data_IF_636315772354
#
_entry.id   IF_636315772354
#
_cell.length_a   1.000
_cell.length_b   1.000
_cell.length_c   1.000
_cell.angle_alpha   90.00
_cell.angle_beta   90.00
_cell.angle_gamma   90.00
#
_symmetry.space_group_name_H-M   'P 1'
#
loop_
_entity.id
_entity.type
_entity.pdbx_description
1 polymer ?
#
# COMPACT_ATOMS: atom_id res chain seq x y z
N UNK A 1 -22.38 22.10 5.22
CA UNK A 1 -22.22 21.51 3.71
C UNK A 1 -20.75 21.98 3.26
N UNK A 2 -19.63 22.32 3.74
CA UNK A 2 -18.22 22.01 3.72
C UNK A 2 -17.72 20.96 4.34
N UNK A 3 -18.05 20.45 4.80
CA UNK A 3 -17.75 19.06 6.15
C UNK A 3 -17.63 17.72 4.95
N UNK A 4 -18.82 17.87 4.58
CA UNK A 4 -19.53 17.08 3.53
C UNK A 4 -18.93 16.58 2.04
N UNK A 5 -18.40 17.50 1.44
CA UNK A 5 -17.72 17.76 0.03
C UNK A 5 -16.59 17.63 0.54
N UNK A 6 -15.57 17.74 1.67
CA UNK A 6 -14.18 17.86 1.94
C UNK A 6 -14.24 16.63 2.56
N UNK A 7 -14.84 16.08 3.17
CA UNK A 7 -14.73 14.09 3.38
C UNK A 7 -14.47 12.98 2.01
N UNK A 8 -15.85 13.62 1.41
CA UNK A 8 -16.18 13.34 -0.50
C UNK A 8 -14.70 13.51 -1.22
N UNK A 9 -13.97 14.22 -1.37
CA UNK A 9 -12.76 15.07 -1.81
C UNK A 9 -11.57 14.18 -1.00
N UNK A 10 -11.29 14.32 -0.16
CA UNK A 10 -10.37 13.54 0.48
C UNK A 10 -10.34 11.81 0.56
N UNK A 11 -11.90 10.99 0.44
CA UNK A 11 -12.10 9.93 -0.07
C UNK A 11 -11.22 9.37 -1.82
N UNK A 12 -11.86 10.15 -2.14
CA UNK A 12 -11.45 11.13 -3.74
C UNK A 12 -10.13 10.62 -3.89
N UNK A 13 -9.37 11.82 -3.52
CA UNK A 13 -8.06 11.54 -3.47
C UNK A 13 -7.07 10.56 -3.36
N UNK A 14 -7.73 9.57 -1.80
CA UNK A 14 -7.37 8.62 -1.37
C UNK A 14 -7.44 7.17 -2.31
N UNK A 15 -8.34 7.29 -3.44
CA UNK A 15 -8.45 6.29 -4.22
C UNK A 15 -7.94 6.25 -5.15
N UNK A 16 -7.64 7.37 -5.76
CA UNK A 16 -7.08 7.83 -6.77
C UNK A 16 -5.52 7.52 -6.88
N UNK A 17 -5.28 7.72 -5.46
CA UNK A 17 -3.54 7.68 -5.66
C UNK A 17 -3.41 6.57 -5.10
N UNK A 18 -4.18 5.45 -4.28
CA UNK A 18 -4.09 4.13 -4.32
C UNK A 18 -4.23 3.20 -5.62
N UNK A 19 -5.11 4.07 -6.59
CA UNK A 19 -4.91 3.06 -7.97
C UNK A 19 -3.83 3.70 -8.68
N UNK A 20 -2.81 4.59 -8.54
CA UNK A 20 -1.96 5.20 -9.01
C UNK A 20 -1.06 4.46 -8.53
N UNK A 21 -0.47 4.32 -7.15
CA UNK A 21 0.55 3.26 -6.21
C UNK A 21 0.38 2.11 -6.12
N UNK A 22 -1.16 1.70 -7.00
CA UNK A 22 -1.09 0.50 -6.61
C UNK A 22 -0.62 -0.20 -8.41
N UNK A 23 -0.10 0.72 -9.03
CA UNK A 23 -0.04 0.62 -10.66
C UNK A 23 1.61 0.61 -10.14
N UNK A 24 2.35 1.60 -9.86
CA UNK A 24 3.27 2.44 -9.65
C UNK A 24 4.25 0.83 -9.03
N UNK A 25 4.13 0.33 -7.69
CA UNK A 25 4.19 -0.64 -6.88
C UNK A 25 3.92 -2.07 -7.62
N UNK A 26 2.97 -1.81 -8.41
CA UNK A 26 2.68 -3.59 -9.05
C UNK A 26 3.72 -3.91 -9.88
N UNK A 27 4.11 -2.56 -10.78
CA UNK A 27 5.42 -3.40 -11.70
C UNK A 27 6.77 -3.20 -10.83
N UNK A 28 7.02 -3.02 -10.04
CA UNK A 28 8.10 -3.33 -8.74
C UNK A 28 7.88 -4.77 -8.06
N UNK A 29 6.56 -5.17 -8.25
CA UNK A 29 5.70 -6.29 -7.38
C UNK A 29 6.57 -7.51 -8.62
N UNK A 30 6.26 -7.43 -10.06
CA UNK A 30 6.14 -8.17 -11.39
C UNK A 30 7.78 -7.88 -11.11
N UNK A 31 8.60 -7.23 -11.24
CA UNK A 31 10.33 -7.14 -11.38
C UNK A 31 10.76 -8.18 -10.55
N UNK A 32 10.28 -7.82 -9.15
CA UNK A 32 10.77 -8.87 -7.93
C UNK A 32 9.94 -10.54 -8.20
N UNK A 33 9.35 -11.19 -9.20
CA UNK A 33 8.90 -12.54 -9.65
C UNK A 33 10.04 -12.58 -10.54
N UNK A 34 10.91 -11.82 -10.57
CA UNK A 34 12.76 -12.59 -11.21
C UNK A 34 12.87 -13.65 -10.39
N UNK A 35 12.91 -13.57 -8.88
CA UNK A 35 13.84 -13.81 -7.63
C UNK A 35 13.49 -15.61 -8.26
N UNK A 36 11.68 -15.71 -8.75
CA UNK A 36 11.43 -17.00 -8.72
C UNK A 36 11.17 -17.90 -10.13
N UNK A 37 12.15 -17.24 -10.83
CA UNK A 37 12.19 -17.79 -12.41
C UNK A 37 13.48 -19.18 -12.27
N UNK A 38 14.28 -19.20 -10.87
CA UNK A 38 14.97 -20.21 -10.99
C UNK A 38 14.62 -21.57 -10.03
N UNK A 39 13.35 -21.17 -9.52
CA UNK A 39 13.01 -21.78 -8.56
C UNK A 39 13.24 -23.08 -7.98
N UNK A 40 13.05 -24.17 -9.58
CA UNK A 40 13.30 -25.24 -9.38
C UNK A 40 14.80 -26.03 -9.43
N UNK A 41 16.25 -24.71 -9.64
CA UNK A 41 17.26 -24.90 -9.46
C UNK A 41 17.76 -24.34 -7.84
N UNK A 42 17.15 -22.85 -8.02
CA UNK A 42 17.57 -22.30 -6.97
C UNK A 42 16.30 -22.14 -6.06
N UNK A 43 15.86 -22.25 -5.20
CA UNK A 43 14.52 -21.73 -4.68
C UNK A 43 15.30 -20.42 -3.81
N UNK A 44 14.00 -19.07 -3.95
CA UNK A 44 14.33 -18.27 -3.47
C UNK A 44 14.41 -18.34 -1.95
N UNK A 45 15.29 -17.53 -1.28
CA UNK A 45 15.89 -17.38 0.81
C UNK A 45 14.05 -17.11 0.92
N UNK A 46 14.02 -17.92 2.49
CA UNK A 46 12.69 -17.98 2.87
C UNK A 46 12.17 -16.12 3.16
N UNK A 47 13.35 -15.15 3.30
CA UNK A 47 13.12 -13.88 3.53
C UNK A 47 12.75 -13.08 2.84
N UNK A 48 12.63 -13.41 1.53
CA UNK A 48 12.10 -13.17 -0.11
C UNK A 48 10.93 -13.69 -0.40
N UNK A 49 10.39 -14.72 0.24
CA UNK A 49 9.08 -15.08 0.08
C UNK A 49 7.86 -14.13 1.14
N UNK A 50 8.71 -13.61 2.32
CA UNK A 50 8.21 -12.92 3.36
C UNK A 50 7.77 -11.78 3.11
N UNK A 51 9.00 -11.04 1.68
CA UNK A 51 8.96 -9.66 1.63
C UNK A 51 7.89 -9.89 0.25
N UNK A 52 7.56 -10.73 -0.59
CA UNK A 52 6.59 -10.57 -1.59
C UNK A 52 5.35 -10.92 -0.67
N UNK A 53 4.82 -11.87 0.15
CA UNK A 53 3.99 -11.50 1.00
C UNK A 53 3.65 -10.52 1.41
N UNK A 54 4.39 -9.46 1.60
CA UNK A 54 4.46 -8.19 2.51
C UNK A 54 3.95 -7.13 1.48
N UNK A 55 4.96 -7.46 0.42
CA UNK A 55 4.43 -6.54 -0.65
C UNK A 55 2.87 -6.94 -1.78
N UNK A 56 2.42 -8.07 -1.98
CA UNK A 56 0.88 -8.50 -2.24
C UNK A 56 0.42 -7.97 -1.20
N UNK A 57 0.79 -7.81 0.13
CA UNK A 57 -0.42 -7.12 1.18
C UNK A 57 -0.46 -5.54 0.73
N UNK A 58 0.45 -5.05 0.43
CA UNK A 58 0.19 -3.77 0.44
C UNK A 58 -0.23 -3.28 -1.24
N UNK A 59 -0.10 -4.35 -2.36
CA UNK A 59 -1.08 -4.11 -3.46
C UNK A 59 -2.19 -4.55 -3.38
N UNK A 60 -2.73 -5.13 -2.50
CA UNK A 60 -4.55 -5.95 -2.35
C UNK A 60 -5.29 -4.73 -0.94
N UNK A 61 -4.08 -4.08 -0.35
CA UNK A 61 -4.11 -2.99 0.85
C UNK A 61 -5.22 -1.56 -0.29
N UNK A 62 -3.98 -1.56 -1.69
CA UNK A 62 -4.34 -0.60 -2.75
C UNK A 62 -6.07 -1.17 -3.41
N UNK A 63 -5.75 -1.81 -3.72
CA UNK A 63 -7.45 -2.73 -4.43
C UNK A 63 -8.17 -2.60 -3.63
N UNK A 64 -8.44 -2.61 -2.42
CA UNK A 64 -9.25 -2.96 -1.30
C UNK A 64 -9.87 -1.73 -1.08
N UNK A 65 -9.22 -0.37 -1.37
CA UNK A 65 -9.45 0.80 -1.09
C UNK A 65 -10.84 1.15 -1.43
N UNK A 66 -11.23 0.33 -2.86
CA UNK A 66 -12.76 0.71 -3.20
C UNK A 66 -13.83 -0.17 -2.82
N UNK A 67 -14.06 -1.03 -2.04
CA UNK A 67 -14.53 -1.63 -1.17
C UNK A 67 -14.31 -1.73 0.37
N UNK A 68 -13.03 -1.16 1.24
CA UNK A 68 -13.15 -1.31 2.81
C UNK A 68 -12.14 -0.51 2.59
N UNK A 69 -12.46 1.00 3.47
CA UNK A 69 -11.33 2.05 3.82
C UNK A 69 -10.36 1.77 5.01
N UNK A 70 -11.49 0.51 5.73
CA UNK A 70 -10.32 0.52 7.04
C UNK A 70 -9.47 -0.70 6.68
N UNK A 71 -10.01 -1.75 5.82
CA UNK A 71 -9.36 -2.94 5.32
C UNK A 71 -8.20 -2.34 4.85
N UNK A 72 -8.07 -1.56 3.51
CA UNK A 72 -7.06 -0.91 2.55
C UNK A 72 -6.20 -0.38 3.80
N UNK A 73 -6.51 0.39 4.73
CA UNK A 73 -5.48 1.14 5.58
C UNK A 73 -4.42 0.33 6.70
N UNK A 74 -5.44 -0.70 6.62
CA UNK A 74 -4.97 -1.45 7.96
C UNK A 74 -3.58 -2.67 6.79
N UNK A 75 -4.14 -2.62 5.58
CA UNK A 75 -3.25 -4.23 4.64
C UNK A 75 -2.25 -3.20 4.19
N UNK A 76 -2.23 -1.86 3.75
CA UNK A 76 -1.27 -0.41 3.55
C UNK A 76 -0.05 -0.42 4.41
N UNK A 77 -0.40 -0.32 5.32
CA UNK A 77 0.24 -0.02 6.72
C UNK A 77 1.44 -1.18 7.31
N UNK A 78 0.16 -2.35 7.05
CA UNK A 78 1.61 -3.37 7.40
C UNK A 78 2.13 -4.26 6.35
N UNK A 79 1.67 -3.83 4.78
CA UNK A 79 2.63 -4.13 4.34
C UNK A 79 3.67 -3.06 3.53
N UNK A 80 3.43 -2.08 3.60
CA UNK A 80 4.59 -0.75 4.15
C UNK A 80 5.48 -0.99 5.09
N UNK A 81 5.30 -1.58 5.83
CA UNK A 81 5.60 -1.14 7.50
C UNK A 81 6.29 -2.41 7.52
N UNK A 82 6.56 -3.37 6.74
CA UNK A 82 7.29 -4.57 6.27
C UNK A 82 7.87 -4.88 5.69
N UNK A 83 7.69 -4.49 4.43
CA UNK A 83 8.16 -4.38 3.22
C UNK A 83 9.55 -3.36 3.01
N UNK A 84 9.08 -2.33 3.09
CA UNK A 84 9.86 -1.08 2.76
C UNK A 84 11.29 -1.04 3.83
N UNK A 85 11.21 -1.79 4.85
CA UNK A 85 12.77 -1.45 5.94
C UNK A 85 13.75 -2.25 5.34
N UNK A 86 12.81 -3.83 5.05
CA UNK A 86 14.24 -4.25 4.40
C UNK A 86 14.31 -4.75 3.27
N UNK A 87 13.54 -3.74 2.25
CA UNK A 87 13.65 -4.26 0.74
C UNK A 87 13.89 -2.23 0.52
N UNK A 88 13.68 -1.44 1.18
CA UNK A 88 14.06 -0.21 0.42
C UNK A 88 15.19 0.55 0.34
N UNK A 89 16.25 -0.56 0.76
CA UNK A 89 17.75 0.19 1.02
C UNK A 89 17.57 1.73 1.52
N UNK A 90 18.64 2.55 1.48
CA UNK A 90 19.02 4.01 1.70
C UNK A 90 17.40 4.79 1.83
N UNK A 91 16.52 4.75 0.77
CA UNK A 91 15.33 5.17 0.45
C UNK A 91 14.34 4.71 1.56
N UNK A 92 14.25 3.81 1.61
CA UNK A 92 12.98 2.67 2.36
C UNK A 92 12.45 3.70 3.41
N UNK A 93 12.85 4.77 3.73
CA UNK A 93 11.86 6.12 4.77
C UNK A 93 10.65 6.68 3.44
N UNK A 94 11.35 7.23 2.43
CA UNK A 94 10.72 8.11 1.74
C UNK A 94 9.86 7.01 0.52
N UNK A 95 10.29 5.75 0.40
CA UNK A 95 9.40 4.66 -0.03
C UNK A 95 8.29 4.09 1.10
N UNK A 96 8.51 3.89 1.99
CA UNK A 96 7.14 3.86 3.37
C UNK A 96 6.57 5.19 3.07
N UNK A 97 7.15 6.32 3.66
CA UNK A 97 6.12 7.50 3.69
C UNK A 97 5.21 7.75 2.37
N UNK A 98 5.75 7.56 1.29
CA UNK A 98 5.05 7.49 -0.21
C UNK A 98 3.68 6.59 -0.22
N UNK A 99 4.28 5.75 0.21
CA UNK A 99 3.13 4.37 0.00
C UNK A 99 1.88 4.65 1.03
N UNK A 100 2.16 5.28 2.47
CA UNK A 100 1.04 5.32 3.17
C UNK A 100 0.32 6.41 2.80
N UNK A 101 0.89 7.58 2.01
CA UNK A 101 -0.25 8.64 1.73
C UNK A 101 -1.58 8.51 1.45
N UNK A 102 -1.95 7.21 0.62
CA UNK A 102 -3.67 7.10 0.76
C UNK A 102 -4.29 6.99 1.96
N UNK A 103 -3.16 6.28 3.00
CA UNK A 103 -3.64 5.84 4.64
C UNK A 103 -3.85 7.18 4.68
N UNK A 104 -3.33 8.15 4.98
CA UNK A 104 -3.50 9.41 5.41
C UNK A 104 -4.74 10.06 5.49
N UNK A 105 -4.83 9.99 3.96
CA UNK A 105 -6.09 10.74 3.31
C UNK A 105 -7.22 9.95 4.18
N UNK A 106 -7.33 8.56 4.01
CA UNK A 106 -8.67 8.02 4.53
C UNK A 106 -8.41 8.39 6.22
N UNK A 107 -7.62 8.57 6.99
CA UNK A 107 -7.60 8.92 8.22
C UNK A 107 -8.14 10.52 8.51
N UNK A 108 -7.84 11.38 7.64
CA UNK A 108 -8.29 12.52 7.76
C UNK A 108 -9.97 12.71 6.89
N UNK A 109 -9.66 12.16 6.04
CA UNK A 109 -11.59 11.87 5.95
C UNK A 109 -12.51 11.68 6.78
N UNK A 110 -11.70 10.17 8.02
CA UNK A 110 -12.88 9.74 9.17
C UNK A 110 -12.34 10.90 9.81
N UNK A 111 -11.76 11.88 10.17
CA UNK A 111 -11.67 12.73 11.38
C UNK A 111 -12.62 14.24 10.73
N UNK A 112 -12.84 13.87 9.98
CA UNK A 112 -13.89 14.72 9.17
C UNK A 112 -15.67 14.56 9.56
N UNK A 113 -15.56 13.08 9.45
CA UNK A 113 -16.78 12.91 10.42
C UNK A 113 -17.90 13.38 11.47
N UNK A 114 -18.92 14.10 11.60
CA UNK A 114 -18.70 14.69 12.69
C UNK A 114 -19.20 13.59 13.91
N UNK A 115 -19.44 14.12 15.04
CA UNK A 115 -19.26 13.04 16.06
C UNK A 115 -20.54 12.79 16.30
N UNK A 116 -21.08 11.21 16.53
CA UNK A 116 -22.63 11.09 16.28
C UNK A 116 -22.72 11.13 17.99
#
# INVERSE_FOLDING_TARGET
>A
MDSILTRTRLRWIARILSLALFFLWGAFFLEHLSWFQSFVTEPPPLMVWVMQLAHLTLLLGYLFAWRSERVAVLMILIGAGIFFPFVGGPNAWWYGLTAIVPAIFFFLAWRSEPEQ
#
